data_IF_052218112085
#
_entry.id   IF_052218112085
#
_cell.length_a   1.000
_cell.length_b   1.000
_cell.length_c   1.000
_cell.angle_alpha   90.00
_cell.angle_beta   90.00
_cell.angle_gamma   90.00
#
_symmetry.space_group_name_H-M   'P 1'
#
loop_
_entity.id
_entity.type
_entity.pdbx_description
1 polymer ?
#
# COMPACT_ATOMS: atom_id res chain seq x y z
N UNK A 1 3.71 -0.28 15.70
CA UNK A 1 4.33 -0.85 14.84
C UNK A 1 3.31 -1.89 14.66
N UNK A 2 3.39 -2.07 13.07
CA UNK A 2 2.88 -3.03 12.29
C UNK A 2 3.84 -3.87 11.33
N UNK A 3 3.27 -5.24 11.93
CA UNK A 3 4.50 -6.62 11.47
C UNK A 3 3.26 -7.31 10.25
N UNK A 4 4.40 -7.31 9.10
CA UNK A 4 4.12 -8.58 8.42
C UNK A 4 5.01 -9.54 7.82
N UNK A 5 4.70 -10.48 7.35
CA UNK A 5 5.63 -12.06 6.73
C UNK A 5 5.91 -11.01 5.78
N UNK A 6 7.22 -11.18 5.46
CA UNK A 6 7.71 -10.53 4.16
C UNK A 6 7.54 -11.76 2.85
N UNK A 7 6.51 -12.83 2.75
CA UNK A 7 6.44 -13.93 2.11
C UNK A 7 4.55 -13.39 1.74
N UNK A 8 3.98 -12.29 2.10
CA UNK A 8 2.51 -11.99 2.51
C UNK A 8 2.21 -11.60 1.24
N UNK A 9 1.30 -12.14 0.01
CA UNK A 9 0.62 -11.74 -1.28
C UNK A 9 -0.80 -11.60 -0.82
N UNK A 10 -1.34 -10.60 -2.01
CA UNK A 10 -2.57 -9.75 -2.06
C UNK A 10 -3.44 -11.02 -2.24
N UNK A 11 -4.81 -11.17 -1.45
CA UNK A 11 -5.69 -11.41 -2.22
C UNK A 11 -6.61 -11.13 -3.04
N UNK A 12 -7.78 -11.77 -3.71
CA UNK A 12 -8.48 -11.40 -4.39
C UNK A 12 -9.72 -10.35 -3.67
N UNK A 13 -9.64 -10.68 -2.41
CA UNK A 13 -10.53 -9.34 -1.64
C UNK A 13 -9.91 -7.67 -1.22
N UNK A 14 -8.38 -8.22 -1.05
CA UNK A 14 -7.03 -7.08 -0.65
C UNK A 14 -7.32 -6.43 -1.95
N UNK A 15 -7.62 -6.66 -3.21
CA UNK A 15 -7.63 -6.10 -4.61
C UNK A 15 -9.09 -5.32 -5.02
N UNK A 16 -10.04 -5.90 -4.25
CA UNK A 16 -11.49 -5.21 -4.33
C UNK A 16 -11.35 -4.01 -3.14
N UNK A 17 -10.47 -4.27 -2.25
CA UNK A 17 -10.42 -3.36 -1.50
C UNK A 17 -9.94 -2.29 -1.67
N UNK A 18 -8.66 -2.61 -2.09
CA UNK A 18 -7.24 -1.46 -3.00
C UNK A 18 -8.12 -0.59 -3.88
N UNK A 19 -8.97 -1.11 -5.17
CA UNK A 19 -10.02 -0.90 -5.87
C UNK A 19 -11.06 0.35 -5.55
N UNK A 20 -11.74 0.16 -4.12
CA UNK A 20 -12.52 0.57 -3.61
C UNK A 20 -12.15 2.39 -2.71
N UNK A 21 -11.13 2.07 -1.73
CA UNK A 21 -10.22 2.84 -1.49
C UNK A 21 -9.29 3.54 -2.30
N UNK A 22 -8.83 3.11 -3.35
CA UNK A 22 -8.11 3.98 -4.24
C UNK A 22 -8.87 3.99 -5.44
N UNK A 23 -9.67 4.59 -5.83
CA UNK A 23 -11.01 4.93 -6.96
C UNK A 23 -9.80 5.64 -8.29
N UNK A 24 -10.69 5.29 -9.41
CA UNK A 24 -9.99 5.23 -10.78
C UNK A 24 -9.13 7.09 -10.34
N UNK A 25 -9.73 8.30 -10.02
CA UNK A 25 -9.28 9.68 -9.64
C UNK A 25 -8.40 9.45 -8.81
N UNK A 26 -8.18 8.09 -7.98
CA UNK A 26 -6.88 8.16 -7.06
C UNK A 26 -6.02 7.22 -7.32
N UNK A 27 -5.92 6.87 -8.19
CA UNK A 27 -4.99 5.54 -9.05
C UNK A 27 -3.42 6.23 -8.73
N UNK A 28 -2.97 7.32 -9.01
CA UNK A 28 -1.79 7.70 -9.04
C UNK A 28 -1.52 7.68 -7.87
N UNK A 29 -2.34 7.96 -6.62
CA UNK A 29 -1.94 8.13 -5.74
C UNK A 29 -1.37 6.45 -5.30
N UNK A 30 -1.80 5.89 -5.13
CA UNK A 30 -1.70 4.77 -4.97
C UNK A 30 -0.53 4.01 -5.49
N UNK A 31 -0.19 4.93 -6.33
CA UNK A 31 1.39 4.44 -7.18
C UNK A 31 2.14 5.03 -6.68
N UNK A 32 2.25 6.11 -5.94
CA UNK A 32 3.14 7.12 -4.87
C UNK A 32 2.98 6.47 -3.37
N UNK A 33 1.83 5.52 -2.75
CA UNK A 33 2.01 4.83 -1.60
C UNK A 33 3.24 4.18 -2.24
N UNK A 34 2.48 3.27 -3.06
CA UNK A 34 3.54 1.92 -3.36
C UNK A 34 4.88 1.74 -3.30
N UNK A 35 5.54 3.05 -4.29
CA UNK A 35 6.90 3.46 -3.76
C UNK A 35 7.57 3.77 -2.60
N UNK A 36 6.77 4.45 -2.17
CA UNK A 36 6.94 4.75 -0.57
C UNK A 36 7.16 3.54 0.50
N UNK A 37 6.30 2.30 0.05
CA UNK A 37 6.12 1.17 0.87
C UNK A 37 7.46 0.41 0.07
N UNK A 38 7.61 0.47 -1.28
CA UNK A 38 8.55 -0.21 -1.63
C UNK A 38 10.30 0.62 -1.95
N UNK A 39 10.41 1.24 -0.59
CA UNK A 39 11.67 2.48 -0.27
C UNK A 39 12.42 1.37 0.89
N UNK A 40 13.31 0.54 0.94
CA UNK A 40 13.69 -0.01 1.50
C UNK A 40 14.59 0.38 2.74
N UNK A 41 15.09 1.58 2.14
CA UNK A 41 15.81 2.66 3.33
C UNK A 41 15.36 3.80 4.23
N UNK A 42 14.09 3.06 4.24
CA UNK A 42 12.46 4.41 4.22
C UNK A 42 12.75 4.11 6.79
N UNK A 43 12.98 4.96 6.91
CA UNK A 43 13.05 5.00 8.59
C UNK A 43 11.65 4.22 9.01
N UNK A 44 10.61 4.47 8.49
CA UNK A 44 9.55 3.98 9.21
C UNK A 44 9.34 2.55 8.48
N UNK A 45 10.41 1.85 8.18
CA UNK A 45 10.34 0.48 7.34
C UNK A 45 11.88 -0.29 8.42
N UNK A 46 11.57 -1.22 8.84
CA UNK A 46 12.46 -2.53 9.69
C UNK A 46 12.19 -4.41 8.97
N UNK A 47 12.99 -4.39 9.30
CA UNK A 47 13.54 -5.96 8.53
C UNK A 47 13.83 -6.79 10.12
N UNK A 48 13.13 -7.59 10.57
CA UNK A 48 13.34 -8.67 11.64
C UNK A 48 13.17 -10.15 11.37
N UNK A 49 13.89 -11.05 11.70
CA UNK A 49 13.59 -12.27 11.47
C UNK A 49 12.48 -12.66 10.55
N UNK A 50 12.90 -12.49 9.15
CA UNK A 50 11.64 -12.78 8.29
C UNK A 50 10.25 -11.86 8.17
N UNK A 51 10.48 -11.16 8.82
CA UNK A 51 8.90 -10.03 8.83
C UNK A 51 9.42 -8.83 8.63
N UNK A 52 8.26 -7.81 8.32
CA UNK A 52 8.80 -6.61 8.07
C UNK A 52 7.76 -5.78 8.57
N UNK A 53 8.15 -5.04 9.40
CA UNK A 53 7.46 -4.12 10.33
C UNK A 53 7.37 -2.34 9.63
N UNK A 54 6.44 -2.26 9.79
CA UNK A 54 5.73 -0.54 9.79
C UNK A 54 5.66 0.24 10.71
N UNK A 55 6.87 1.70 10.64
CA UNK A 55 5.41 2.04 12.04
C UNK A 55 4.39 3.18 10.85
N UNK A 56 3.57 2.64 11.18
CA UNK A 56 1.88 3.12 10.24
C UNK A 56 2.08 4.97 10.71
N UNK A 57 2.18 5.56 11.84
CA UNK A 57 2.15 6.34 11.83
C UNK A 57 3.32 7.54 11.37
N UNK A 58 4.34 6.82 11.73
CA UNK A 58 5.38 7.78 10.53
C UNK A 58 5.59 7.39 9.23
N UNK A 59 4.51 6.49 8.56
CA UNK A 59 4.46 5.97 7.17
C UNK A 59 3.12 7.39 6.88
N UNK A 60 2.29 6.90 7.35
CA UNK A 60 1.09 7.87 7.10
C UNK A 60 1.36 9.56 7.20
N UNK A 61 2.58 10.28 7.80
CA UNK A 61 3.18 11.44 7.94
C UNK A 61 3.87 11.69 6.72
N UNK A 62 4.65 10.56 5.91
CA UNK A 62 5.34 11.03 5.21
C UNK A 62 4.49 10.58 3.48
N UNK A 63 3.71 9.60 3.56
CA UNK A 63 2.85 9.94 2.66
C UNK A 63 2.22 11.16 2.37
N UNK A 64 1.52 11.54 3.64
CA UNK A 64 0.92 13.20 3.73
C UNK A 64 1.70 13.93 3.21
N UNK A 65 2.75 14.12 3.49
CA UNK A 65 4.16 14.62 3.21
C UNK A 65 4.38 14.96 1.25
N UNK A 66 4.36 13.37 1.26
CA UNK A 66 4.50 12.99 -0.52
C UNK A 66 3.95 13.32 -1.46
N UNK A 67 2.68 12.99 -1.13
CA UNK A 67 0.87 12.90 -1.60
C UNK A 67 0.30 13.79 -0.96
N UNK A 68 -0.68 13.50 -0.33
CA UNK A 68 -1.55 14.43 0.32
C UNK A 68 -2.33 13.91 1.61
N UNK A 69 -2.79 14.20 2.30
CA UNK A 69 -3.29 14.05 3.59
C UNK A 69 -4.47 13.49 3.11
N UNK A 70 -5.11 13.17 2.43
CA UNK A 70 -6.13 12.59 1.93
C UNK A 70 -5.67 10.97 0.77
N UNK A 71 -4.38 11.28 0.75
CA UNK A 71 -3.79 9.68 0.34
C UNK A 71 -3.37 9.17 1.82
N UNK A 72 -2.75 9.63 2.74
CA UNK A 72 -2.63 9.14 3.93
C UNK A 72 -3.59 8.98 4.91
N UNK A 73 -4.80 9.54 4.63
CA UNK A 73 -5.92 8.57 5.31
C UNK A 73 -6.74 7.51 4.46
N UNK A 74 -6.23 7.26 3.34
CA UNK A 74 -6.65 6.39 2.66
C UNK A 74 -5.65 5.25 3.08
N UNK A 75 -4.43 5.44 3.58
CA UNK A 75 -3.21 4.30 3.47
C UNK A 75 -3.99 3.65 5.21
N UNK A 76 -4.21 4.60 6.08
CA UNK A 76 -4.84 4.22 7.31
C UNK A 76 -6.34 3.43 6.97
N UNK A 77 -7.18 3.94 6.36
CA UNK A 77 -7.90 2.79 5.78
C UNK A 77 -7.60 1.28 5.67
N UNK A 78 -6.36 1.64 4.26
CA UNK A 78 -5.95 0.10 4.07
C UNK A 78 -5.74 -0.89 5.64
N UNK A 79 -4.86 0.23 6.43
CA UNK A 79 -4.26 -0.88 7.36
C UNK A 79 -5.61 -1.18 8.18
N UNK A 80 -6.66 -0.23 8.34
CA UNK A 80 -7.74 -0.61 8.99
C UNK A 80 -8.75 -1.72 8.80
N UNK A 81 -8.76 -1.97 7.42
CA UNK A 81 -9.03 -2.74 6.51
C UNK A 81 -8.28 -4.56 6.58
N UNK A 82 -6.97 -4.03 7.13
CA UNK A 82 -5.96 -5.48 7.10
C UNK A 82 -5.53 -6.18 6.11
N UNK A 83 -5.25 -5.18 5.12
CA UNK A 83 -4.51 -4.70 3.68
C UNK A 83 -3.13 -4.74 4.29
N UNK A 84 -2.82 -6.06 4.04
CA UNK A 84 -1.28 -6.38 3.82
C UNK A 84 0.03 -5.42 3.37
N UNK A 85 0.11 -3.92 4.11
CA UNK A 85 1.27 -2.91 3.48
C UNK A 85 2.45 -3.67 2.57
N UNK A 86 3.11 -4.95 3.57
CA UNK A 86 4.33 -5.71 2.64
C UNK A 86 3.59 -6.01 1.25
N UNK A 87 2.22 -7.07 1.34
CA UNK A 87 2.16 -7.85 0.37
C UNK A 87 1.89 -6.61 -0.82
N UNK A 88 1.34 -5.40 -0.45
CA UNK A 88 0.99 -4.36 -1.63
C UNK A 88 2.72 -3.60 -1.84
N UNK A 89 3.60 -3.42 -1.18
CA UNK A 89 4.87 -3.41 -1.74
C UNK A 89 5.38 -3.94 -2.61
N UNK A 90 5.57 -5.66 -2.69
CA UNK A 90 6.08 -6.42 -3.47
C UNK A 90 5.20 -6.77 -4.66
N UNK A 91 3.71 -6.83 -4.63
CA UNK A 91 2.79 -7.17 -5.37
C UNK A 91 3.37 -6.84 -6.59
N UNK A 92 3.68 -7.48 -7.76
CA UNK A 92 3.45 -6.69 -9.24
C UNK A 92 1.52 -6.56 -9.29
N UNK A 93 1.08 -4.85 -9.40
CA UNK A 93 -0.12 -4.80 -9.54
C UNK A 93 -0.23 -4.06 -11.13
N UNK A 94 -1.61 -4.74 -11.79
CA UNK A 94 -1.98 -3.70 -12.62
C UNK A 94 -2.55 -2.71 -12.63
N UNK A 95 -2.56 -1.53 -12.46
CA UNK A 95 -3.00 -0.62 -12.09
C UNK A 95 -4.04 0.84 -13.21
N UNK A 96 -4.97 0.37 -13.59
CA UNK A 96 -5.69 0.47 -15.15
C UNK A 96 -5.77 2.11 -14.32
N UNK A 97 -4.88 3.12 -15.40
CA UNK A 97 -5.63 4.66 -15.12
C UNK A 97 -6.77 5.14 -15.83
N UNK A 98 -7.49 4.77 -16.74
CA UNK A 98 -8.60 4.90 -17.19
C UNK A 98 -9.55 3.70 -17.69
N UNK A 99 -10.63 3.94 -18.04
CA UNK A 99 -11.66 2.81 -17.72
C UNK A 99 -12.33 2.62 -16.54
N UNK A 100 -13.10 1.53 -16.44
CA UNK A 100 -13.90 0.38 -15.59
C UNK A 100 -12.81 -0.64 -15.31
N UNK A 101 -11.80 -1.04 -15.51
CA UNK A 101 -11.35 -2.09 -15.00
C UNK A 101 -10.85 -1.95 -13.55
N UNK A 102 -11.05 -3.34 -12.84
CA UNK A 102 -10.75 -3.21 -11.34
C UNK A 102 -8.87 -3.07 -11.54
N UNK A 103 -8.34 -2.84 -10.55
CA UNK A 103 -7.00 -3.37 -10.12
C UNK A 103 -6.96 -5.21 -10.05
N UNK A 104 -5.60 -5.19 -10.58
CA UNK A 104 -5.22 -6.83 -10.50
C UNK A 104 -3.82 -7.31 -10.70
N UNK A 105 -3.41 -8.29 -9.99
CA UNK A 105 -1.80 -8.67 -10.23
C UNK A 105 -1.75 -8.74 -11.69
N UNK A 106 -0.30 -8.66 -12.17
CA UNK A 106 0.22 -8.74 -13.26
C UNK A 106 0.83 -10.13 -13.23
N UNK A 107 0.46 -11.10 -13.92
CA UNK A 107 0.61 -12.02 -14.32
C UNK A 107 2.48 -11.85 -15.14
#
# INVERSE_FOLDING_TARGET
>A
MTSYQATDTLTEDDLITLSRVFPTPSRPQLVIVKNLLNDRKATYRTYENGMVCFDVDALIEEVSFRGSPRTASRVSELVSLGVSLQALAKTPLSIPMAGKEPISIRL
#
